data_IF_300356854257
#
_entry.id   IF_300356854257
#
_cell.length_a   1.000
_cell.length_b   1.000
_cell.length_c   1.000
_cell.angle_alpha   90.00
_cell.angle_beta   90.00
_cell.angle_gamma   90.00
#
_symmetry.space_group_name_H-M   'P 1'
#
loop_
_entity.id
_entity.type
_entity.pdbx_description
1 polymer ?
#
# COMPACT_ATOMS: atom_id res chain seq x y z
N UNK A 1 -18.60 3.12 0.12
CA UNK A 1 -19.25 1.99 0.20
C UNK A 1 -17.90 0.90 0.33
N UNK A 2 -17.55 -0.22 1.54
CA UNK A 2 -16.45 -1.06 1.47
C UNK A 2 -16.83 -2.21 0.69
N UNK A 3 -15.76 -2.33 -0.57
CA UNK A 3 -16.06 -3.33 -1.28
C UNK A 3 -16.05 -4.67 -0.51
N UNK A 4 -17.07 -5.73 -0.97
CA UNK A 4 -16.95 -7.08 -0.81
C UNK A 4 -16.86 -8.32 -1.55
N UNK A 5 -16.11 -9.41 -1.20
CA UNK A 5 -15.85 -10.22 -2.04
C UNK A 5 -16.91 -11.04 -2.88
N UNK A 6 -17.47 -11.06 -2.85
CA UNK A 6 -19.31 -11.01 -3.70
C UNK A 6 -19.74 -10.38 -4.72
N UNK A 7 -19.19 -9.39 -5.13
CA UNK A 7 -19.93 -7.79 -5.78
C UNK A 7 -19.12 -7.46 -7.05
N UNK A 8 -19.86 -8.59 -8.12
CA UNK A 8 -18.57 -8.24 -9.39
C UNK A 8 -18.40 -6.22 -9.97
N UNK A 9 -18.73 -5.57 -8.99
CA UNK A 9 -18.70 -4.15 -9.20
C UNK A 9 -17.62 -3.59 -7.84
N UNK A 10 -16.41 -4.33 -7.81
CA UNK A 10 -15.40 -4.08 -6.92
C UNK A 10 -14.50 -3.76 -8.63
N UNK A 11 -14.21 -2.50 -8.50
CA UNK A 11 -12.86 -1.97 -9.30
C UNK A 11 -11.95 -2.84 -9.90
N UNK A 12 -12.13 -3.66 -11.44
CA UNK A 12 -11.24 -4.62 -11.83
C UNK A 12 -9.85 -4.09 -11.93
N UNK A 13 -9.57 -3.26 -10.79
CA UNK A 13 -8.18 -2.70 -10.83
C UNK A 13 -7.24 -3.55 -10.09
N UNK A 14 -7.92 -4.59 -9.15
CA UNK A 14 -7.20 -4.64 -8.04
C UNK A 14 -7.35 -6.27 -8.01
N UNK A 15 -6.33 -7.68 -7.91
CA UNK A 15 -6.96 -8.94 -7.62
C UNK A 15 -6.52 -8.82 -5.79
N UNK A 16 -7.52 -8.94 -5.51
CA UNK A 16 -7.87 -9.20 -3.76
C UNK A 16 -6.39 -10.41 -3.08
N UNK A 17 -5.87 -11.00 -3.87
CA UNK A 17 -4.99 -12.13 -3.78
C UNK A 17 -3.74 -11.52 -4.12
N UNK A 18 -2.90 -10.59 -4.28
CA UNK A 18 -2.33 -10.08 -4.56
C UNK A 18 -1.61 -9.24 -2.95
N UNK A 19 -1.04 -10.03 -2.23
CA UNK A 19 -0.10 -9.61 -1.00
C UNK A 19 1.07 -8.96 -1.79
N UNK A 20 0.98 -7.70 -1.58
CA UNK A 20 2.75 -7.33 -1.60
C UNK A 20 3.64 -7.17 -0.61
N UNK A 21 4.66 -8.03 -1.23
CA UNK A 21 5.79 -7.31 -0.22
C UNK A 21 6.89 -6.61 -1.36
N UNK A 22 7.89 -5.56 -0.47
CA UNK A 22 9.01 -5.16 -0.89
C UNK A 22 10.10 -6.04 0.02
N UNK A 23 11.41 -6.76 -0.48
CA UNK A 23 12.41 -6.61 0.34
C UNK A 23 13.48 -5.48 0.46
N UNK A 24 14.25 -5.87 1.50
CA UNK A 24 15.56 -4.70 1.69
C UNK A 24 16.29 -5.48 0.93
N UNK A 25 16.87 -3.69 0.10
CA UNK A 25 18.05 -4.40 -0.65
C UNK A 25 19.19 -4.58 0.06
N UNK A 26 19.85 -5.96 -0.52
CA UNK A 26 20.87 -6.51 0.33
C UNK A 26 22.04 -6.06 0.21
N UNK A 27 22.47 -4.93 -0.72
CA UNK A 27 23.72 -4.94 -0.54
C UNK A 27 24.66 -4.13 0.81
N UNK A 28 24.28 -4.19 1.65
CA UNK A 28 24.71 -3.60 2.78
C UNK A 28 24.25 -4.05 3.99
N UNK A 29 25.00 -5.17 5.29
CA UNK A 29 24.38 -4.81 6.41
C UNK A 29 24.20 -3.51 6.77
N UNK A 30 23.21 -3.08 6.88
CA UNK A 30 22.64 -1.58 6.93
C UNK A 30 21.71 -2.16 8.18
N UNK A 31 21.88 -1.54 9.54
CA UNK A 31 21.01 -1.81 11.12
C UNK A 31 19.77 -0.81 10.56
N UNK A 32 19.53 0.06 9.54
CA UNK A 32 18.37 0.07 9.05
C UNK A 32 18.27 0.42 7.69
N UNK A 33 17.09 -0.60 7.40
CA UNK A 33 16.66 -0.70 5.94
C UNK A 33 15.99 0.15 5.25
N UNK A 34 15.63 0.46 4.01
CA UNK A 34 15.15 1.82 3.21
C UNK A 34 14.25 0.92 1.92
N UNK A 35 12.86 1.53 2.63
CA UNK A 35 11.80 0.82 1.71
C UNK A 35 11.31 1.97 0.67
N UNK A 36 11.24 2.33 -0.34
CA UNK A 36 10.76 3.03 -1.60
C UNK A 36 9.13 2.56 -1.45
N UNK A 37 8.14 3.03 -0.82
CA UNK A 37 7.28 2.53 -0.83
C UNK A 37 5.96 2.63 -2.17
N UNK A 38 6.58 3.76 -3.06
CA UNK A 38 5.99 3.94 -4.34
C UNK A 38 6.03 2.85 -5.07
N UNK A 39 7.23 2.08 -5.20
CA UNK A 39 7.69 0.66 -6.68
C UNK A 39 6.62 -0.02 -6.38
N UNK A 40 5.96 -0.44 -5.16
CA UNK A 40 4.94 -0.96 -5.17
C UNK A 40 3.81 -0.58 -6.46
N UNK A 41 3.71 0.38 -6.43
CA UNK A 41 2.40 1.01 -7.16
C UNK A 41 2.60 1.05 -8.89
N UNK A 42 3.64 0.54 -9.19
CA UNK A 42 3.89 0.61 -11.27
C UNK A 42 3.44 -0.79 -11.50
N UNK A 43 3.94 -1.66 -10.07
CA UNK A 43 3.01 -3.38 -10.03
C UNK A 43 2.01 -3.65 -9.65
N UNK A 44 1.09 -2.62 -9.03
CA UNK A 44 -0.20 -3.04 -8.38
C UNK A 44 -1.25 -2.37 -9.74
N UNK A 45 -1.10 -1.09 -10.12
CA UNK A 45 -1.20 -0.10 -11.10
C UNK A 45 -1.63 -0.43 -12.70
N UNK A 46 -1.06 -1.16 -12.89
CA UNK A 46 -0.60 -2.02 -14.28
C UNK A 46 -1.92 -1.88 -15.08
N UNK A 47 -2.83 -1.98 -14.69
CA UNK A 47 -4.55 -2.17 -15.21
C UNK A 47 -5.07 -0.65 -14.74
N UNK A 48 -5.02 0.27 -14.13
CA UNK A 48 -5.33 1.40 -13.48
C UNK A 48 -4.45 2.60 -13.59
N UNK A 49 -5.34 3.80 -14.10
CA UNK A 49 -4.58 4.82 -13.80
C UNK A 49 -4.09 5.38 -12.76
N UNK A 50 -2.83 6.06 -12.02
CA UNK A 50 -2.53 6.17 -10.71
C UNK A 50 -3.02 7.63 -10.19
N UNK A 51 -3.29 8.08 -11.08
CA UNK A 51 -3.98 9.66 -11.09
C UNK A 51 -5.37 9.70 -10.40
N UNK A 52 -6.32 8.60 -11.05
CA UNK A 52 -7.38 8.22 -10.49
C UNK A 52 -7.73 8.09 -8.73
N UNK A 53 -6.26 7.82 -8.27
CA UNK A 53 -6.07 6.90 -6.91
C UNK A 53 -5.65 8.51 -6.11
N UNK A 54 -6.10 8.40 -4.80
CA UNK A 54 -5.25 9.27 -3.78
C UNK A 54 -5.16 8.14 -2.86
N UNK A 55 -3.39 8.06 -2.30
CA UNK A 55 -2.59 7.25 -2.08
C UNK A 55 -1.96 8.16 -0.89
N UNK A 56 -2.42 7.03 0.56
CA UNK A 56 -1.87 7.09 1.80
C UNK A 56 -1.59 5.85 2.26
N UNK A 57 -0.70 6.44 3.19
CA UNK A 57 -0.07 4.89 3.93
C UNK A 57 -0.27 5.32 5.20
N UNK A 58 -0.25 4.08 6.15
CA UNK A 58 -0.36 3.99 7.57
C UNK A 58 0.33 2.64 8.14
N UNK A 59 0.72 2.94 8.98
CA UNK A 59 1.15 1.87 9.98
C UNK A 59 0.12 1.07 10.88
N UNK A 60 -1.16 1.57 10.98
CA UNK A 60 -2.34 0.51 11.48
C UNK A 60 -2.90 0.60 10.53
N UNK A 61 -3.87 -0.21 10.50
CA UNK A 61 -4.87 -1.07 9.30
C UNK A 61 -6.48 0.27 9.83
N UNK A 62 -6.88 -0.07 11.17
CA UNK A 62 -7.19 1.28 11.85
C UNK A 62 -7.72 2.45 11.57
N UNK A 63 -6.34 3.25 11.35
CA UNK A 63 -5.79 4.32 11.31
C UNK A 63 -6.26 4.94 9.74
N UNK A 64 -5.79 3.64 8.55
CA UNK A 64 -6.29 3.27 6.78
C UNK A 64 -7.26 3.22 7.22
N UNK A 65 -8.22 2.69 8.13
CA UNK A 65 -10.05 3.10 8.13
C UNK A 65 -10.38 4.22 7.80
N UNK A 66 -10.04 4.78 8.94
CA UNK A 66 -10.41 6.29 9.46
C UNK A 66 -9.91 7.22 8.79
N UNK A 67 -8.61 7.29 8.24
CA UNK A 67 -7.99 7.94 7.64
C UNK A 67 -7.15 8.93 8.66
N UNK A 68 -6.81 8.71 9.65
CA UNK A 68 -6.06 9.37 10.28
C UNK A 68 -4.52 8.76 10.24
N UNK A 69 -3.71 9.64 10.81
CA UNK A 69 -2.26 9.65 11.30
C UNK A 69 -1.76 9.19 10.20
N UNK A 70 -1.99 9.46 8.49
CA UNK A 70 -1.25 9.19 7.48
C UNK A 70 0.61 9.60 7.88
N UNK A 71 1.11 8.76 6.71
CA UNK A 71 2.51 8.96 6.88
C UNK A 71 2.91 10.31 5.74
N UNK A 72 3.24 11.38 6.86
CA UNK A 72 3.08 12.45 5.22
C UNK A 72 4.40 12.57 4.53
N UNK A 73 4.75 12.08 4.57
CA UNK A 73 6.40 11.63 3.17
C UNK A 73 6.37 10.34 3.01
N UNK A 74 5.68 9.65 1.98
CA UNK A 74 5.69 7.77 1.92
C UNK A 74 6.54 7.23 0.88
N UNK A 75 7.40 8.31 0.37
CA UNK A 75 8.45 7.72 -0.44
C UNK A 75 9.53 6.90 -0.25
N UNK A 76 9.37 6.96 1.22
CA UNK A 76 10.76 6.60 1.99
C UNK A 76 10.42 6.08 3.48
N UNK A 77 10.46 4.56 3.26
CA UNK A 77 9.89 4.37 5.12
C UNK A 77 11.37 3.58 5.45
N UNK A 78 11.70 3.84 6.50
CA UNK A 78 12.77 3.22 7.23
C UNK A 78 12.59 2.05 8.56
N UNK A 79 13.14 1.37 8.02
CA UNK A 79 12.68 0.30 9.42
C UNK A 79 14.34 -0.57 10.08
N UNK A 80 14.15 -0.85 11.01
CA UNK A 80 15.65 -2.45 11.40
C UNK A 80 14.62 -3.36 11.33
N UNK A 81 13.65 -3.72 11.27
CA UNK A 81 12.49 -5.17 11.30
C UNK A 81 11.60 -4.52 10.21
N UNK A 82 11.36 -6.21 9.85
CA UNK A 82 9.83 -6.63 9.22
C UNK A 82 8.90 -6.00 9.57
N UNK A 83 8.08 -5.19 8.97
CA UNK A 83 6.88 -4.70 9.22
C UNK A 83 5.72 -4.17 8.03
N UNK A 84 4.82 -4.35 8.77
CA UNK A 84 3.52 -4.15 8.16
C UNK A 84 2.81 -2.98 7.57
N UNK A 85 2.53 -2.43 6.51
CA UNK A 85 1.79 -1.24 6.38
C UNK A 85 0.92 -1.54 5.81
N UNK A 86 0.02 -0.49 5.87
CA UNK A 86 -1.41 0.04 5.53
C UNK A 86 -1.14 0.80 4.17
N UNK A 87 -2.01 0.23 2.78
CA UNK A 87 -2.20 1.29 2.09
C UNK A 87 -3.57 1.55 1.70
N UNK A 88 -4.03 3.01 1.75
CA UNK A 88 -5.44 3.48 1.55
C UNK A 88 -5.41 4.02 0.20
N UNK A 89 -5.86 3.27 -0.67
CA UNK A 89 -6.39 3.68 -1.96
C UNK A 89 -7.70 4.37 -2.28
N UNK A 90 -7.92 5.30 -2.75
CA UNK A 90 -9.35 6.25 -2.50
C UNK A 90 -9.42 6.80 -4.04
N UNK A 91 -10.84 5.91 -4.81
CA UNK A 91 -10.41 6.16 -5.91
C UNK A 91 -11.54 7.76 -6.49
N UNK A 92 -10.43 8.30 -6.80
CA UNK A 92 -11.42 10.19 -6.92
C UNK A 92 -12.75 9.99 -7.58
N UNK A 93 -13.01 9.13 -8.49
CA UNK A 93 -13.99 9.33 -9.60
C UNK A 93 -15.17 7.74 -9.47
N UNK A 94 -14.86 7.34 -8.56
CA UNK A 94 -16.04 5.83 -7.69
C UNK A 94 -16.45 5.90 -6.25
N UNK A 95 -15.32 6.78 -6.02
CA UNK A 95 -15.61 7.11 -3.93
C UNK A 95 -15.13 5.89 -3.44
N UNK A 96 -14.45 4.86 -4.18
CA UNK A 96 -14.14 3.38 -3.36
C UNK A 96 -13.37 3.70 -2.98
N UNK A 97 -12.91 2.88 -1.32
CA UNK A 97 -11.88 2.49 -0.87
C UNK A 97 -11.37 1.34 -0.83
N UNK A 98 -10.03 1.17 -0.64
CA UNK A 98 -9.46 -0.15 -0.60
C UNK A 98 -8.52 0.25 0.46
N UNK A 99 -8.14 -0.94 0.99
CA UNK A 99 -6.78 -0.95 1.96
C UNK A 99 -6.20 -2.57 1.82
N UNK A 100 -5.01 -2.07 1.61
CA UNK A 100 -4.25 -2.80 1.03
C UNK A 100 -2.79 -3.53 2.34
N UNK A 101 -2.06 -4.60 2.20
CA UNK A 101 -1.44 -4.92 3.18
C UNK A 101 -0.15 -4.79 2.08
N UNK A 102 0.87 -3.93 2.98
CA UNK A 102 1.83 -3.78 2.04
C UNK A 102 3.04 -4.50 3.09
N UNK A 103 3.57 -5.61 2.85
CA UNK A 103 4.96 -6.02 4.20
C UNK A 103 6.02 -5.54 3.39
N UNK A 104 6.79 -5.28 4.35
CA UNK A 104 8.30 -5.28 4.06
C UNK A 104 9.04 -5.91 4.95
N UNK A 105 9.73 -6.90 4.19
CA UNK A 105 10.42 -7.86 4.83
C UNK A 105 12.04 -7.70 4.87
N UNK A 106 13.23 -7.95 5.65
CA UNK A 106 14.28 -7.80 5.87
C UNK A 106 15.08 -9.10 6.01
N UNK A 107 15.63 -9.43 4.88
CA UNK A 107 16.52 -10.24 4.56
C UNK A 107 17.82 -10.56 5.74
#
# INVERSE_FOLDING_TARGET
MICNNNSQDCDICYDHKDQITLYADSDMKSVIYQFNLFLPFEKILKKCNINEFNITYYESEIDAKLDINHLKKPQTYYTSISKKIFVRLDNIDSGIIKIIDLSLEVQ
#
